data_IF_762670334561
#
_entry.id   IF_762670334561
#
_cell.length_a   1.000
_cell.length_b   1.000
_cell.length_c   1.000
_cell.angle_alpha   90.00
_cell.angle_beta   90.00
_cell.angle_gamma   90.00
#
_symmetry.space_group_name_H-M   'P 1'
#
loop_
_entity.id
_entity.type
_entity.pdbx_description
1 polymer ?
#
# COMPACT_ATOMS: atom_id res chain seq x y z
N UNK A 1 12.75 30.61 15.82
CA UNK A 1 13.53 29.78 15.56
C UNK A 1 13.15 28.59 16.52
N UNK A 2 12.34 28.70 17.56
CA UNK A 2 11.92 27.39 18.16
C UNK A 2 10.50 26.42 17.16
N UNK A 3 9.76 26.88 16.28
CA UNK A 3 9.44 26.43 14.99
C UNK A 3 10.24 25.90 14.56
N UNK A 4 10.74 26.29 13.93
CA UNK A 4 11.93 25.72 13.10
C UNK A 4 12.61 24.70 13.01
N UNK A 5 12.78 24.54 14.73
CA UNK A 5 13.76 22.85 15.33
C UNK A 5 12.57 22.12 15.52
N UNK A 6 11.30 22.49 15.91
CA UNK A 6 9.81 21.13 15.92
C UNK A 6 9.77 20.92 14.23
N UNK A 7 9.65 21.80 13.52
CA UNK A 7 9.52 20.85 12.18
C UNK A 7 11.19 20.24 11.04
N UNK A 8 11.95 20.76 11.70
CA UNK A 8 13.12 20.25 11.30
C UNK A 8 13.35 18.44 11.93
N UNK A 9 13.13 18.55 12.82
CA UNK A 9 12.75 17.27 13.98
C UNK A 9 11.98 16.11 13.44
N UNK A 10 10.55 16.76 13.16
CA UNK A 10 9.28 15.92 12.36
C UNK A 10 10.11 15.37 10.97
N UNK A 11 10.61 16.42 10.39
CA UNK A 11 11.18 15.75 8.84
C UNK A 11 12.01 14.61 9.16
N UNK A 12 12.95 14.67 9.87
CA UNK A 12 13.89 13.99 10.09
C UNK A 12 13.26 12.45 10.19
N UNK A 13 12.49 12.40 11.22
CA UNK A 13 11.74 11.46 11.65
C UNK A 13 10.70 10.45 10.40
N UNK A 14 10.20 11.46 9.78
CA UNK A 14 9.52 10.71 9.09
C UNK A 14 10.42 10.79 7.68
N UNK A 15 11.42 11.42 7.16
CA UNK A 15 12.31 10.82 6.47
C UNK A 15 13.19 8.98 6.89
N UNK A 16 13.62 9.07 8.20
CA UNK A 16 13.54 7.78 8.97
C UNK A 16 12.43 6.79 8.66
N UNK A 17 11.66 6.98 8.96
CA UNK A 17 10.51 6.03 8.98
C UNK A 17 9.93 6.12 7.20
N UNK A 18 10.41 6.28 5.94
CA UNK A 18 10.00 6.51 4.61
C UNK A 18 10.64 6.04 4.05
N UNK A 19 12.25 5.79 4.38
CA UNK A 19 13.18 5.28 3.53
C UNK A 19 13.04 3.77 3.81
N UNK A 20 12.39 3.26 5.38
CA UNK A 20 12.46 1.64 5.57
C UNK A 20 11.59 0.95 4.67
N UNK A 21 10.36 1.40 4.05
CA UNK A 21 9.67 0.81 2.60
C UNK A 21 10.69 1.06 1.60
N UNK A 22 10.94 2.25 1.51
CA UNK A 22 11.83 2.47 -0.06
C UNK A 22 12.80 0.87 -0.17
N UNK A 23 13.62 0.65 1.33
CA UNK A 23 15.05 -0.48 0.96
C UNK A 23 13.97 -1.85 1.37
N UNK A 24 13.00 -2.17 2.26
CA UNK A 24 12.60 -3.53 1.88
C UNK A 24 12.04 -3.70 0.93
N UNK A 25 10.64 -2.77 0.09
CA UNK A 25 10.23 -3.27 -0.91
C UNK A 25 11.17 -3.19 -2.10
N UNK A 26 11.68 -2.89 -2.41
CA UNK A 26 12.86 -2.94 -3.36
C UNK A 26 14.03 -4.17 -3.16
N UNK A 27 14.17 -4.15 -2.47
CA UNK A 27 15.00 -5.58 -2.33
C UNK A 27 14.04 -6.75 -2.11
N UNK A 28 12.66 -6.68 -1.68
CA UNK A 28 11.84 -8.01 -2.03
C UNK A 28 11.92 -8.07 -3.39
N UNK A 29 11.56 -7.09 -3.67
CA UNK A 29 10.73 -7.07 -5.50
C UNK A 29 11.95 -7.79 -6.28
N UNK A 30 13.53 -6.95 -5.91
CA UNK A 30 14.46 -7.57 -6.78
C UNK A 30 14.58 -9.04 -6.57
N UNK A 31 14.51 -9.60 -5.00
CA UNK A 31 14.62 -11.04 -4.96
C UNK A 31 13.94 -11.80 -5.61
N UNK A 32 12.56 -11.36 -5.85
CA UNK A 32 11.75 -12.07 -6.24
C UNK A 32 11.79 -12.03 -7.73
N UNK A 33 11.67 -10.80 -8.55
CA UNK A 33 12.30 -11.08 -9.74
C UNK A 33 13.11 -11.94 -10.33
N UNK A 34 14.14 -12.22 -9.50
CA UNK A 34 15.67 -12.95 -9.83
C UNK A 34 15.35 -14.80 -9.95
N UNK A 35 13.66 -14.85 -9.06
CA UNK A 35 13.84 -16.49 -9.04
C UNK A 35 12.65 -16.80 -9.76
N UNK A 36 11.40 -16.33 -10.09
CA UNK A 36 10.96 -17.01 -11.66
C UNK A 36 9.85 -15.79 -12.23
N UNK A 37 10.29 -15.86 -13.66
CA UNK A 37 9.00 -15.01 -13.82
C UNK A 37 8.02 -15.35 -14.61
N UNK A 38 7.38 -15.95 -13.13
CA UNK A 38 5.65 -16.40 -13.27
C UNK A 38 4.88 -15.07 -13.16
N UNK A 39 3.32 -15.03 -13.27
CA UNK A 39 2.59 -14.07 -13.49
C UNK A 39 2.54 -13.99 -12.06
N UNK A 40 2.23 -14.11 -11.02
CA UNK A 40 2.45 -14.23 -10.02
C UNK A 40 3.49 -13.80 -9.44
N UNK A 41 5.19 -14.29 -9.46
CA UNK A 41 6.10 -13.66 -9.14
C UNK A 41 6.04 -11.96 -9.72
N UNK A 42 5.76 -11.58 -11.39
CA UNK A 42 5.82 -10.40 -11.56
C UNK A 42 4.89 -9.39 -10.59
N UNK A 43 3.08 -10.14 -10.33
CA UNK A 43 2.23 -9.37 -9.81
C UNK A 43 3.11 -8.89 -8.20
N UNK A 44 3.65 -10.09 -7.78
CA UNK A 44 3.96 -9.67 -5.80
C UNK A 44 5.11 -8.49 -6.09
N UNK A 45 5.76 -8.94 -7.47
CA UNK A 45 7.43 -7.73 -7.36
C UNK A 45 6.87 -6.43 -8.07
N UNK A 46 5.67 -6.22 -8.69
CA UNK A 46 5.00 -5.03 -8.93
C UNK A 46 4.46 -4.36 -7.72
N UNK A 47 3.91 -5.24 -6.99
CA UNK A 47 3.03 -4.26 -5.38
C UNK A 47 4.50 -3.82 -4.76
N UNK A 48 5.74 -4.47 -4.72
CA UNK A 48 6.75 -4.22 -3.91
C UNK A 48 7.42 -3.15 -4.35
N UNK A 49 7.43 -2.52 -5.51
CA UNK A 49 8.28 -1.67 -6.35
C UNK A 49 6.88 -0.46 -6.33
N UNK A 50 5.66 -0.70 -6.47
CA UNK A 50 4.99 0.59 -6.28
C UNK A 50 4.51 0.97 -5.05
N UNK A 51 4.62 0.30 -3.92
CA UNK A 51 4.97 0.64 -2.23
C UNK A 51 6.68 1.38 -2.33
N UNK A 52 7.56 0.74 -2.59
CA UNK A 52 8.60 1.61 -2.28
C UNK A 52 8.21 2.99 -3.21
N UNK A 53 8.11 2.89 -4.63
CA UNK A 53 7.84 4.26 -5.46
C UNK A 53 6.75 5.23 -4.68
N UNK A 54 5.42 5.00 -4.11
CA UNK A 54 5.07 5.35 -2.69
C UNK A 54 5.69 6.27 -2.12
N UNK A 55 6.74 5.56 -0.95
CA UNK A 55 7.14 6.29 0.16
C UNK A 55 8.53 7.00 -0.55
N UNK A 56 9.09 6.58 -1.52
CA UNK A 56 9.98 7.64 -2.55
C UNK A 56 9.02 9.02 -3.02
N UNK A 57 8.08 9.08 -3.40
CA UNK A 57 7.23 10.13 -3.72
C UNK A 57 6.78 11.13 -2.62
N UNK A 58 6.57 9.89 -1.28
CA UNK A 58 6.43 11.14 -0.41
C UNK A 58 7.74 11.32 0.29
N UNK A 59 8.62 10.69 0.43
CA UNK A 59 10.11 11.67 0.76
C UNK A 59 9.99 12.68 0.03
N UNK A 60 10.16 12.69 -1.62
CA UNK A 60 10.07 13.95 -2.67
C UNK A 60 9.58 14.71 -2.22
N UNK A 61 8.11 14.69 -1.77
CA UNK A 61 7.26 15.68 -1.46
C UNK A 61 7.62 16.43 -0.36
N UNK A 62 8.60 16.31 0.74
CA UNK A 62 9.32 16.76 1.31
C UNK A 62 9.98 17.51 1.01
N UNK A 63 11.40 17.42 0.14
CA UNK A 63 12.14 18.17 -0.19
C UNK A 63 11.51 19.28 -1.22
N UNK A 64 10.29 19.51 -1.38
CA UNK A 64 9.59 20.21 -2.65
C UNK A 64 8.92 21.58 -2.03
N UNK A 65 9.05 21.22 -0.36
CA UNK A 65 8.07 21.96 0.64
C UNK A 65 8.10 23.36 0.30
N UNK A 66 7.00 23.95 0.32
CA UNK A 66 7.04 25.66 -0.71
C UNK A 66 6.19 25.84 -1.95
N UNK A 67 5.89 24.51 -2.68
CA UNK A 67 6.12 24.81 -3.84
C UNK A 67 4.59 23.80 -4.41
N UNK A 68 4.37 23.68 -5.74
CA UNK A 68 3.13 23.33 -6.06
C UNK A 68 3.65 21.70 -6.04
N UNK A 69 4.67 21.18 -6.51
CA UNK A 69 5.32 19.79 -6.14
C UNK A 69 4.60 19.26 -5.13
N UNK A 70 5.43 19.43 -3.76
CA UNK A 70 5.22 18.42 -2.78
C UNK A 70 3.83 18.24 -2.77
N UNK A 71 2.55 19.11 -3.03
CA UNK A 71 1.27 18.21 -3.34
C UNK A 71 1.23 17.83 -3.89
N UNK A 72 1.71 17.78 -5.32
CA UNK A 72 1.85 17.09 -6.59
C UNK A 72 2.26 15.20 -6.63
N UNK A 73 4.00 14.97 -5.95
CA UNK A 73 4.09 14.34 -5.15
C UNK A 73 3.35 13.64 -4.03
N UNK A 74 2.98 14.35 -3.24
CA UNK A 74 2.24 13.21 -2.31
C UNK A 74 0.82 12.74 -2.45
N UNK A 75 0.16 13.54 -3.32
CA UNK A 75 -1.07 12.91 -4.08
C UNK A 75 -0.76 12.04 -4.90
N UNK A 76 0.29 12.34 -5.72
CA UNK A 76 0.30 10.72 -6.31
C UNK A 76 1.41 9.69 -5.89
N UNK A 77 1.86 9.47 -4.68
CA UNK A 77 2.27 8.95 -3.64
C UNK A 77 0.88 7.71 -3.32
N UNK A 78 -0.28 8.82 -2.80
CA UNK A 78 -1.09 8.11 -1.97
C UNK A 78 -1.85 7.50 -3.01
N UNK A 79 -1.95 7.93 -4.44
CA UNK A 79 -2.71 7.24 -5.58
C UNK A 79 -1.43 5.86 -6.01
N UNK A 80 -0.42 5.62 -5.94
CA UNK A 80 0.40 4.16 -6.31
C UNK A 80 0.06 3.71 -4.92
N UNK A 81 0.18 4.38 -3.58
CA UNK A 81 0.03 3.68 -2.36
C UNK A 81 -1.66 2.33 -2.36
N UNK A 82 -2.63 2.69 -2.79
CA UNK A 82 -3.97 2.37 -3.30
C UNK A 82 -3.91 1.57 -4.64
N UNK A 83 -3.36 1.77 -5.46
CA UNK A 83 -3.46 1.02 -6.73
C UNK A 83 -2.13 -0.32 -6.12
N UNK A 84 -0.98 0.14 -5.55
CA UNK A 84 -0.24 -0.95 -4.86
C UNK A 84 -0.92 -2.26 -4.47
N UNK A 85 -2.01 -1.79 -3.17
CA UNK A 85 -2.55 -2.75 -3.01
C UNK A 85 -3.46 -3.32 -3.33
N UNK A 86 -4.07 -2.98 -4.59
CA UNK A 86 -4.94 -3.65 -5.63
C UNK A 86 -4.06 -5.27 -5.39
N UNK A 87 -3.15 -4.97 -5.69
CA UNK A 87 -2.05 -6.30 -6.66
C UNK A 87 -2.26 -7.38 -5.03
N UNK A 88 -2.82 -7.35 -4.34
CA UNK A 88 -3.18 -8.46 -3.89
C UNK A 88 -4.66 -9.41 -4.03
N UNK A 89 -5.65 -8.44 -4.61
CA UNK A 89 -6.46 -9.01 -5.36
C UNK A 89 -5.98 -9.99 -6.83
N UNK A 90 -5.10 -8.95 -7.82
CA UNK A 90 -4.81 -9.57 -8.30
C UNK A 90 -4.04 -10.61 -8.57
N UNK A 91 -3.04 -10.85 -7.39
CA UNK A 91 -2.38 -12.38 -7.08
C UNK A 91 -3.53 -13.34 -6.47
N UNK A 92 -4.11 -13.01 -5.85
CA UNK A 92 -5.30 -13.86 -5.40
C UNK A 92 -6.06 -14.47 -6.35
N UNK A 93 -6.37 -13.59 -7.08
CA UNK A 93 -6.86 -14.26 -8.77
C UNK A 93 -6.28 -14.82 -9.42
N UNK A 94 -5.03 -14.22 -9.80
CA UNK A 94 -3.75 -15.49 -10.42
C UNK A 94 -3.96 -16.88 -9.89
N UNK A 95 -3.89 -16.80 -8.76
CA UNK A 95 -3.21 -17.95 -7.92
C UNK A 95 -4.95 -19.02 -7.81
N UNK A 96 -5.44 -18.59 -8.07
CA UNK A 96 -7.12 -19.01 -8.19
C UNK A 96 -7.25 -19.65 -9.55
N UNK A 97 -7.25 -19.09 -10.50
CA UNK A 97 -6.67 -19.40 -11.84
C UNK A 97 -5.86 -20.21 -12.43
N UNK A 98 -5.31 -20.60 -11.55
CA UNK A 98 -3.85 -21.50 -11.46
C UNK A 98 -3.07 -21.24 -12.69
N UNK A 99 -2.42 -19.86 -12.27
CA UNK A 99 -1.39 -19.23 -13.88
C UNK A 99 -1.64 -19.07 -15.33
N UNK A 100 -1.86 -20.25 -15.79
CA UNK A 100 -1.45 -20.48 -17.35
C UNK A 100 -3.23 -20.39 -17.55
N UNK A 101 -4.07 -20.92 -16.94
CA UNK A 101 -5.33 -21.31 -17.93
C UNK A 101 -6.23 -19.37 -18.27
N UNK A 102 -5.62 -18.75 -17.57
CA UNK A 102 -6.31 -17.14 -18.47
C UNK A 102 -5.62 -16.27 -19.13
N UNK A 103 -5.88 -16.24 -20.21
CA UNK A 103 -5.62 -14.84 -21.18
C UNK A 103 -4.83 -13.79 -20.99
N UNK A 104 -3.63 -13.41 -21.10
CA UNK A 104 -2.75 -11.95 -20.78
C UNK A 104 -3.67 -10.84 -20.73
N UNK A 105 -4.21 -10.49 -21.87
CA UNK A 105 -5.54 -9.70 -21.92
C UNK A 105 -5.97 -9.23 -20.62
N UNK A 106 -6.99 -10.33 -20.11
CA UNK A 106 -7.64 -10.41 -18.37
C UNK A 106 -6.78 -9.96 -17.41
N UNK A 107 -5.25 -10.40 -17.79
CA UNK A 107 -4.61 -9.98 -16.50
C UNK A 107 -4.65 -8.68 -16.81
N UNK A 108 -4.14 -7.65 -17.73
CA UNK A 108 -3.95 -6.38 -18.16
C UNK A 108 -5.13 -5.68 -17.79
N UNK A 109 -5.89 -6.08 -18.05
CA UNK A 109 -7.50 -5.24 -18.01
C UNK A 109 -7.65 -5.49 -16.41
N UNK A 110 -7.41 -6.35 -15.31
CA UNK A 110 -7.52 -6.31 -14.16
C UNK A 110 -6.97 -4.76 -13.53
N UNK A 111 -5.78 -4.98 -14.25
CA UNK A 111 -4.62 -4.44 -13.83
C UNK A 111 -4.87 -2.78 -13.80
N UNK A 112 -5.73 -2.57 -15.03
CA UNK A 112 -6.03 -1.20 -15.93
C UNK A 112 -7.05 -1.00 -15.00
N UNK A 113 -8.50 -1.66 -14.76
CA UNK A 113 -9.26 -1.12 -13.81
C UNK A 113 -9.54 -0.97 -12.53
N UNK A 114 -7.95 -1.41 -11.93
CA UNK A 114 -7.76 -0.86 -10.23
C UNK A 114 -7.19 0.18 -10.64
N UNK A 115 -5.82 0.44 -11.92
CA UNK A 115 -5.46 1.70 -11.50
C UNK A 115 -6.79 3.10 -11.89
N UNK A 116 -7.61 2.74 -12.88
CA UNK A 116 -8.77 3.70 -12.78
C UNK A 116 -9.35 3.93 -11.65
N UNK A 117 -9.63 2.82 -10.96
CA UNK A 117 -10.59 2.96 -9.65
C UNK A 117 -9.60 3.47 -9.01
N UNK A 118 -8.36 3.69 -8.57
CA UNK A 118 -7.20 4.33 -7.81
C UNK A 118 -7.22 5.97 -7.96
N UNK A 119 -7.77 5.91 -9.04
CA UNK A 119 -7.65 7.39 -9.80
C UNK A 119 -8.82 8.70 -8.91
N UNK A 120 -9.55 7.61 -7.99
CA UNK A 120 -10.93 8.64 -7.42
C UNK A 120 -9.62 9.43 -5.95
N UNK A 121 -8.59 8.59 -5.78
CA UNK A 121 -7.60 9.28 -4.83
C UNK A 121 -7.27 11.06 -5.60
N UNK A 122 -7.07 10.99 -7.10
CA UNK A 122 -6.83 12.30 -7.77
C UNK A 122 -8.04 12.94 -7.57
N UNK A 123 -8.93 12.53 -8.35
CA UNK A 123 -10.79 12.95 -8.06
C UNK A 123 -11.09 13.96 -7.17
N UNK A 124 -11.01 13.07 -5.91
CA UNK A 124 -11.59 13.84 -4.37
C UNK A 124 -10.43 14.25 -3.94
N UNK A 125 -9.40 14.03 -3.78
CA UNK A 125 -8.05 14.94 -3.81
C UNK A 125 -7.97 16.18 -4.45
N UNK A 126 -7.69 16.67 -5.58
CA UNK A 126 -8.08 17.76 -5.98
C UNK A 126 -9.27 18.03 -6.41
N UNK A 127 -10.15 18.00 -6.52
CA UNK A 127 -11.17 18.61 -7.03
C UNK A 127 -12.34 18.72 -6.13
N UNK A 128 -12.29 17.91 -4.57
CA UNK A 128 -12.97 18.46 -3.56
C UNK A 128 -12.53 18.57 -2.81
N UNK A 129 -11.29 18.88 -2.62
CA UNK A 129 -10.04 19.16 -1.62
C UNK A 129 -10.19 18.44 -0.63
N UNK A 130 -10.17 16.95 -0.77
CA UNK A 130 -10.24 15.77 0.06
C UNK A 130 -8.43 15.84 0.85
N UNK A 131 -7.47 16.28 0.22
CA UNK A 131 -6.91 16.36 0.79
C UNK A 131 -5.78 17.71 1.41
N UNK A 132 -5.43 18.08 2.34
CA UNK A 132 -4.90 19.63 2.58
C UNK A 132 -3.43 19.58 2.75
N UNK A 133 -3.03 19.79 2.62
CA UNK A 133 -1.17 19.68 2.35
C UNK A 133 -0.24 20.98 1.94
N UNK A 134 -0.66 22.16 2.39
CA UNK A 134 0.04 23.39 2.40
C UNK A 134 0.49 23.71 3.46
N UNK A 135 0.67 25.69 3.94
CA UNK A 135 1.22 25.98 4.91
C UNK A 135 -0.01 26.27 5.71
N UNK A 136 -1.02 26.13 5.05
CA UNK A 136 -2.49 26.41 6.51
C UNK A 136 -2.43 25.53 7.52
N UNK A 137 -1.88 24.02 6.92
CA UNK A 137 -1.86 22.81 7.47
C UNK A 137 -0.38 22.68 8.47
N UNK A 138 0.66 23.53 8.19
CA UNK A 138 1.81 23.90 8.50
C UNK A 138 2.72 22.56 8.08
N UNK A 139 2.50 21.93 6.71
CA UNK A 139 2.85 20.70 5.84
C UNK A 139 2.62 20.02 6.90
N UNK A 140 1.74 19.42 7.28
CA UNK A 140 1.14 18.43 7.69
C UNK A 140 -0.07 17.66 6.94
N UNK A 141 0.32 16.39 6.11
CA UNK A 141 -0.76 16.17 5.21
C UNK A 141 -2.35 16.09 6.25
N UNK A 142 -3.13 16.62 5.89
CA UNK A 142 -4.78 16.15 6.34
C UNK A 142 -5.75 15.79 5.61
N UNK A 143 -6.44 14.75 5.75
CA UNK A 143 -7.58 14.76 5.09
C UNK A 143 -9.08 15.19 5.41
N UNK A 144 -9.89 15.15 4.68
CA UNK A 144 -11.12 15.47 4.95
C UNK A 144 -11.83 14.67 5.70
N UNK A 145 -12.79 14.45 6.26
CA UNK A 145 -14.13 13.37 6.69
C UNK A 145 -14.99 13.03 5.45
N UNK A 146 -14.77 14.25 4.80
CA UNK A 146 -15.92 13.53 3.31
C UNK A 146 -14.28 12.32 2.27
N UNK A 147 -13.17 12.86 2.50
CA UNK A 147 -12.52 11.97 1.80
C UNK A 147 -11.71 10.82 2.53
N UNK A 148 -11.89 10.73 3.76
CA UNK A 148 -11.96 9.49 4.55
C UNK A 148 -13.25 8.42 4.19
N UNK A 149 -14.08 8.70 4.37
CA UNK A 149 -15.85 8.13 4.22
C UNK A 149 -15.95 7.64 2.59
N UNK A 150 -15.30 8.31 1.65
CA UNK A 150 -15.35 7.87 -0.07
C UNK A 150 -14.27 7.18 0.20
N UNK A 151 -12.87 6.95 0.48
CA UNK A 151 -12.40 6.12 0.39
C UNK A 151 -12.11 4.76 1.28
N UNK A 152 -13.01 4.83 2.25
CA UNK A 152 -13.18 3.36 2.92
C UNK A 152 -14.49 3.05 2.38
N UNK A 153 -15.06 3.42 1.61
CA UNK A 153 -16.02 2.68 1.02
C UNK A 153 -15.64 2.54 -0.09
N UNK A 154 -14.65 2.65 -1.15
CA UNK A 154 -14.30 2.11 -2.32
C UNK A 154 -13.30 1.01 -1.65
N UNK A 155 -12.11 1.48 -1.16
CA UNK A 155 -11.23 0.35 -0.56
C UNK A 155 -12.23 -0.92 0.34
N UNK A 156 -13.05 -0.82 1.20
CA UNK A 156 -14.21 -1.76 1.65
C UNK A 156 -14.83 -2.45 -0.09
N UNK A 157 -15.25 -2.17 -1.28
CA UNK A 157 -16.07 -2.81 -2.00
C UNK A 157 -14.72 -3.53 -2.98
N UNK A 158 -13.63 -2.24 -3.37
CA UNK A 158 -13.41 -2.65 -4.15
C UNK A 158 -11.86 -3.50 -3.61
N UNK A 159 -11.61 -3.09 -2.41
CA UNK A 159 -10.22 -4.16 -1.86
C UNK A 159 -10.13 -5.22 -1.50
N UNK A 160 -11.42 -4.76 0.06
CA UNK A 160 -11.36 -6.01 1.41
C UNK A 160 -12.79 -6.97 0.86
N UNK A 161 -13.61 -6.72 0.27
CA UNK A 161 -14.51 -7.79 -0.18
C UNK A 161 -14.04 -8.21 -1.17
N UNK A 162 -13.52 -8.43 -2.23
CA UNK A 162 -12.72 -9.26 -3.09
C UNK A 162 -11.20 -10.03 -2.81
N UNK A 163 -11.01 -9.44 -1.54
CA UNK A 163 -9.42 -10.38 -1.13
C UNK A 163 -10.23 -11.11 -0.05
N UNK A 164 -11.53 -10.77 0.69
CA UNK A 164 -12.06 -11.56 1.51
C UNK A 164 -12.55 -12.67 0.35
N UNK A 165 -13.45 -12.97 -0.53
CA UNK A 165 -14.03 -13.82 -1.76
C UNK A 165 -13.00 -14.90 -2.12
N UNK A 166 -11.79 -14.27 -2.61
CA UNK A 166 -10.80 -15.06 -3.05
C UNK A 166 -9.79 -15.84 -1.87
N UNK A 167 -9.76 -15.00 -1.00
CA UNK A 167 -9.34 -15.82 0.17
C UNK A 167 -9.71 -16.96 0.78
N UNK A 168 -10.90 -16.99 0.51
CA UNK A 168 -12.10 -18.37 1.08
C UNK A 168 -11.67 -19.22 0.08
N UNK A 169 -11.59 -18.90 -1.73
CA UNK A 169 -11.25 -19.84 -2.20
C UNK A 169 -9.87 -20.73 -2.53
N UNK A 170 -8.67 -19.79 -2.33
CA UNK A 170 -7.74 -20.16 -2.16
C UNK A 170 -7.69 -21.20 -1.13
N UNK A 171 -8.37 -20.29 0.38
CA UNK A 171 -7.99 -21.97 1.03
C UNK A 171 -8.73 -23.35 0.54
N UNK A 172 -10.08 -23.23 0.18
CA UNK A 172 -10.66 -24.59 -0.44
C UNK A 172 -9.82 -25.23 -1.88
N UNK A 173 -9.06 -24.57 -2.53
CA UNK A 173 -8.36 -24.96 -3.74
C UNK A 173 -7.16 -25.96 -3.42
N UNK A 174 -6.33 -25.58 -2.18
CA UNK A 174 -5.28 -25.85 -1.20
C UNK A 174 -5.37 -26.40 -0.63
N UNK A 175 -5.37 -28.07 -0.48
CA UNK A 175 -4.88 -28.99 0.14
C UNK A 175 -4.37 -29.47 1.11
N UNK A 176 -2.82 -29.34 0.18
CA UNK A 176 -1.72 -29.96 1.00
C UNK A 176 -1.33 -29.22 2.25
N UNK A 177 -0.86 -29.44 3.21
CA UNK A 177 -0.02 -28.95 4.54
C UNK A 177 0.77 -27.89 4.32
N UNK A 178 1.78 -27.89 3.43
CA UNK A 178 3.23 -27.30 3.29
C UNK A 178 2.42 -25.59 2.29
N UNK A 179 1.33 -26.67 1.71
CA UNK A 179 1.12 -25.13 0.66
C UNK A 179 -0.18 -24.24 1.36
N UNK A 180 -1.16 -24.99 2.06
CA UNK A 180 -1.61 -24.55 2.99
C UNK A 180 -1.36 -23.82 3.85
N UNK A 181 -0.47 -23.76 4.32
CA UNK A 181 0.35 -22.73 5.68
C UNK A 181 0.85 -21.44 4.58
N UNK A 182 1.09 -21.90 3.32
CA UNK A 182 2.15 -20.54 2.60
C UNK A 182 0.66 -19.73 1.71
N UNK A 183 -0.30 -20.52 1.88
CA UNK A 183 -1.74 -19.39 1.35
C UNK A 183 -1.78 -18.48 2.88
N UNK A 184 -2.25 -19.18 4.30
CA UNK A 184 -2.53 -18.50 5.33
C UNK A 184 -1.34 -17.41 5.30
N UNK A 185 0.05 -17.91 5.04
CA UNK A 185 0.77 -16.19 5.07
C UNK A 185 0.51 -15.94 4.63
N UNK A 186 0.27 -15.55 3.14
CA UNK A 186 -0.04 -14.75 2.15
C UNK A 186 -1.40 -14.03 2.64
N UNK A 187 -2.60 -14.86 2.94
CA UNK A 187 -3.93 -14.51 3.49
C UNK A 187 -3.34 -13.23 4.49
N UNK A 188 -3.15 -13.79 5.66
CA UNK A 188 -2.78 -12.94 6.86
C UNK A 188 -2.06 -11.73 6.70
N UNK A 189 -0.87 -11.74 5.40
CA UNK A 189 0.14 -10.63 4.99
C UNK A 189 -1.13 -9.86 4.35
N UNK A 190 -2.07 -9.94 3.52
CA UNK A 190 -3.33 -8.99 2.73
C UNK A 190 -3.95 -8.19 3.85
N UNK A 191 -4.54 -8.96 4.62
CA UNK A 191 -5.29 -8.45 5.62
C UNK A 191 -4.18 -7.62 6.45
N UNK A 192 -2.83 -8.00 7.00
CA UNK A 192 -2.51 -6.48 8.08
C UNK A 192 -2.15 -5.96 6.78
N UNK A 193 -2.01 -5.85 5.52
CA UNK A 193 -1.58 -4.07 4.67
C UNK A 193 -2.27 -3.94 4.62
N UNK A 194 -4.04 -4.06 4.02
CA UNK A 194 -5.19 -3.83 4.36
C UNK A 194 -5.42 -2.76 5.57
N UNK A 195 -5.21 -3.27 6.99
CA UNK A 195 -5.41 -2.97 7.88
C UNK A 195 -4.20 -1.41 7.95
N UNK A 196 -3.03 -1.76 7.20
CA UNK A 196 -2.28 -0.36 6.99
C UNK A 196 -3.04 0.18 6.25
N UNK A 197 -3.64 0.30 5.22
CA UNK A 197 -4.24 1.00 4.29
C UNK A 197 -5.52 1.90 5.31
N UNK A 198 -6.25 1.17 5.51
CA UNK A 198 -7.33 1.84 6.53
C UNK A 198 -6.65 3.00 7.34
N UNK A 199 -5.65 1.78 8.16
CA UNK A 199 -5.29 3.02 9.17
C UNK A 199 -4.54 4.25 8.91
N UNK A 200 -3.70 4.39 7.35
CA UNK A 200 -3.32 5.64 7.39
C UNK A 200 -4.06 6.40 6.52
N UNK A 201 -5.23 6.46 6.40
CA UNK A 201 -5.95 7.40 6.01
C UNK A 201 -6.94 7.93 7.16
N UNK A 202 -7.14 7.21 8.11
CA UNK A 202 -7.79 7.65 9.54
C UNK A 202 -6.40 8.29 10.19
N UNK A 203 -5.41 8.15 10.26
CA UNK A 203 -4.08 9.03 10.59
C UNK A 203 -4.05 9.77 10.46
N UNK A 204 -4.10 10.32 8.86
CA UNK A 204 -4.13 11.92 8.50
C UNK A 204 -5.75 12.37 8.47
N UNK A 205 -6.65 11.57 8.59
CA UNK A 205 -8.00 12.69 9.07
C UNK A 205 -7.62 13.07 10.52
N UNK A 206 -7.14 11.69 11.47
CA UNK A 206 -7.22 12.45 12.50
C UNK A 206 -5.92 13.04 13.71
N UNK A 207 -5.81 14.14 12.37
CA UNK A 207 -4.54 15.18 12.98
C UNK A 207 -4.28 15.32 14.45
N UNK A 208 -5.47 15.99 15.05
CA UNK A 208 -5.17 16.86 16.37
C UNK A 208 -5.26 15.20 17.48
N UNK A 209 -5.27 14.01 17.11
CA UNK A 209 -5.33 13.01 17.89
C UNK A 209 -3.88 12.26 18.63
N UNK A 210 -3.00 12.91 19.06
CA UNK A 210 -1.94 12.47 19.23
C UNK A 210 -1.90 11.17 20.16
N UNK A 211 -2.77 10.89 20.51
CA UNK A 211 -2.71 9.42 21.70
C UNK A 211 -2.52 8.17 20.29
N UNK A 212 -3.67 8.31 19.09
CA UNK A 212 -4.03 7.85 18.18
C UNK A 212 -2.52 7.77 16.92
N UNK A 213 -1.70 9.21 16.93
CA UNK A 213 -0.80 8.96 15.78
C UNK A 213 0.25 8.41 16.30
N UNK A 214 0.64 8.45 17.78
CA UNK A 214 1.30 7.57 18.60
C UNK A 214 1.70 6.41 18.25
N UNK A 215 0.69 5.88 18.55
CA UNK A 215 0.25 4.16 17.93
C UNK A 215 0.36 3.79 16.73
N UNK A 216 -0.28 5.05 15.83
CA UNK A 216 0.16 4.55 14.32
C UNK A 216 1.71 4.64 14.16
N UNK A 217 1.90 5.49 14.54
CA UNK A 217 3.66 5.90 14.08
C UNK A 217 4.89 4.53 14.92
N UNK A 218 4.41 4.02 15.80
CA UNK A 218 5.00 2.90 16.57
C UNK A 218 4.85 1.42 15.97
N UNK A 219 3.07 1.28 15.94
CA UNK A 219 2.01 -0.32 15.56
C UNK A 219 2.72 -0.35 13.67
N UNK A 220 2.91 0.82 13.09
CA UNK A 220 1.96 0.24 11.53
C UNK A 220 3.64 0.21 10.73
N UNK A 221 4.63 0.39 10.65
CA UNK A 221 5.93 0.17 10.33
C UNK A 221 6.11 -0.72 10.62
N UNK A 222 6.09 -1.38 12.05
CA UNK A 222 6.26 -3.13 12.46
C UNK A 222 5.22 -3.51 11.96
N UNK A 223 4.36 -3.79 11.39
CA UNK A 223 2.89 -4.38 11.27
C UNK A 223 3.17 -4.52 9.68
N UNK A 224 3.55 -3.38 8.82
CA UNK A 224 4.14 -3.62 7.49
C UNK A 224 5.29 -4.21 7.20
N UNK A 225 6.04 -4.51 8.05
CA UNK A 225 7.09 -5.05 8.01
C UNK A 225 7.02 -6.73 7.94
N UNK A 226 6.48 -6.65 8.93
CA UNK A 226 5.89 -8.25 9.35
C UNK A 226 4.79 -9.10 8.39
N UNK A 227 4.11 -7.80 7.43
CA UNK A 227 3.26 -8.23 6.67
C UNK A 227 3.92 -8.60 5.21
N UNK A 228 4.94 -7.75 4.82
CA UNK A 228 5.70 -7.78 3.50
C UNK A 228 7.03 -8.86 3.69
N UNK A 229 7.42 -9.38 5.23
CA UNK A 229 8.35 -10.64 5.63
C UNK A 229 7.01 -11.91 5.55
N UNK A 230 5.88 -11.85 5.83
CA UNK A 230 5.30 -13.02 5.58
C UNK A 230 4.57 -13.12 4.15
N UNK A 231 4.56 -11.89 3.31
CA UNK A 231 4.15 -12.23 1.74
C UNK A 231 5.67 -12.40 1.59
N UNK A 232 6.56 -12.27 1.77
CA UNK A 232 7.86 -12.57 0.70
C UNK A 232 8.00 -14.62 1.29
N UNK A 233 7.55 -14.71 2.51
CA UNK A 233 7.53 -16.03 2.84
C UNK A 233 6.74 -17.05 2.32
N UNK A 234 5.66 -16.13 1.75
CA UNK A 234 4.51 -17.39 0.95
C UNK A 234 5.01 -17.84 -0.42
N UNK A 235 5.52 -16.67 -1.23
CA UNK A 235 5.93 -17.44 -2.10
C UNK A 235 7.76 -17.44 -2.68
N UNK A 236 8.06 -17.01 -1.70
CA UNK A 236 9.54 -16.37 -1.99
C UNK A 236 10.60 -18.05 -1.44
N UNK A 237 10.28 -18.79 -0.19
CA UNK A 237 11.20 -20.06 -0.26
C UNK A 237 11.21 -21.21 -0.94
N UNK A 238 11.97 -21.49 -1.96
CA UNK A 238 12.11 -22.95 -2.75
C UNK A 238 11.31 -23.94 -1.68
N UNK A 239 10.72 -24.71 -2.41
CA UNK A 239 10.07 -26.03 -1.68
C UNK A 239 11.11 -26.82 -1.18
N UNK A 240 11.95 -27.07 0.04
CA UNK A 240 13.02 -28.42 0.38
C UNK A 240 11.66 -29.15 1.30
#
# INVERSE_FOLDING_TARGET
MLLQSVLTQRIIIILIVQVWPIFYGSYFGYKLLKRTKSRSTLTLSSFFFLISLTYFLATISIFFLDTPFAYFFYIFGIYFFVFSHSFFIIISWVLVKLDTKSPNWKYYLIITFYGVISTYVLIIGFFFNGIIYDASSNWIPAFTVVFLIFSWGILAVFLLMPQIYFSFKLYKIFGGIKLRRRINMFIVSAFLELTVVFSLFLYNTWVENEIFRLIYILLVPETSTIAAYLLYKSFGKKLE
#
